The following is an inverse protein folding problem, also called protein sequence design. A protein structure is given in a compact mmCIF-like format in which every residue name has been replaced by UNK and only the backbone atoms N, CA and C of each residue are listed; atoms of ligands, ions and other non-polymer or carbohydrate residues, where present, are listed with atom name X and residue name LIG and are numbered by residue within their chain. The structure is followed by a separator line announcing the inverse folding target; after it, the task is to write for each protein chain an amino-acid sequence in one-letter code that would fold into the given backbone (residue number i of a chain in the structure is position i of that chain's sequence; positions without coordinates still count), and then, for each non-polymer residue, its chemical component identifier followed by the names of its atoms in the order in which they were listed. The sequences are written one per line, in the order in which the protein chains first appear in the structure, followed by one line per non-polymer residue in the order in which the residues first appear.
data_IF_577273832278
#
_entry.id   IF_577273832278
#
_cell.length_a   1.000
_cell.length_b   1.000
_cell.length_c   1.000
_cell.angle_alpha   90.00
_cell.angle_beta   90.00
_cell.angle_gamma   90.00
#
_symmetry.space_group_name_H-M   'P 1'
#
loop_
_entity.id
_entity.type
_entity.pdbx_description
1 polymer ?
#
# COMPACT_ATOMS: atom_id res chain seq x y z
N UNK A 1 43.96 21.03 4.03
CA UNK A 1 43.33 20.62 3.42
C UNK A 1 43.03 19.14 4.42
N UNK A 2 42.10 18.70 5.04
CA UNK A 2 41.88 17.46 5.75
C UNK A 2 42.05 16.45 5.00
N UNK A 3 42.95 15.18 5.17
CA UNK A 3 42.76 14.18 4.35
C UNK A 3 41.85 13.21 4.15
N UNK A 4 40.45 13.50 3.73
CA UNK A 4 39.13 13.25 3.57
C UNK A 4 39.26 11.60 2.83
N UNK A 5 40.32 11.39 2.74
CA UNK A 5 40.60 9.60 1.98
C UNK A 5 39.85 8.86 2.47
N UNK A 6 40.57 8.26 3.91
CA UNK A 6 39.99 7.77 5.15
C UNK A 6 37.84 8.00 5.05
N UNK A 7 37.41 8.69 4.90
CA UNK A 7 36.00 9.28 4.89
C UNK A 7 35.29 8.50 3.70
N UNK A 8 36.38 9.05 2.03
CA UNK A 8 35.64 8.41 0.96
C UNK A 8 35.83 7.07 1.13
N UNK A 9 37.18 6.03 1.71
CA UNK A 9 36.91 4.90 1.75
C UNK A 9 35.91 4.09 2.32
N UNK A 10 35.45 4.79 3.85
CA UNK A 10 35.13 4.61 4.86
C UNK A 10 32.89 4.89 3.86
N UNK A 11 32.64 5.50 3.26
CA UNK A 11 31.73 6.01 2.49
C UNK A 11 31.28 4.77 1.71
N UNK A 12 32.65 4.57 0.46
CA UNK A 12 32.48 3.42 -0.31
C UNK A 12 32.23 2.20 0.29
N UNK A 13 33.01 2.18 1.46
CA UNK A 13 33.11 0.31 1.56
C UNK A 13 31.17 0.34 2.49
N UNK A 14 31.17 1.49 3.22
CA UNK A 14 29.40 1.25 3.56
C UNK A 14 28.46 0.96 2.47
N UNK A 15 28.65 1.99 1.32
CA UNK A 15 27.76 1.85 0.14
C UNK A 15 27.43 0.16 -0.52
N UNK A 16 28.98 -0.01 -0.71
CA UNK A 16 29.10 -1.67 -1.66
C UNK A 16 28.42 -2.48 -0.50
N UNK A 17 28.59 -2.28 1.04
CA UNK A 17 27.71 -3.15 1.92
C UNK A 17 26.46 -3.66 2.36
N UNK A 18 26.13 -1.85 1.86
CA UNK A 18 24.64 -1.92 1.74
C UNK A 18 23.99 -2.39 0.76
N UNK A 19 24.39 -1.68 -0.38
CA UNK A 19 24.36 -2.40 -1.47
C UNK A 19 24.02 -3.94 -2.09
N UNK A 20 24.73 -4.61 -1.38
CA UNK A 20 25.46 -5.82 -1.36
C UNK A 20 24.08 -6.57 -0.71
N UNK A 21 23.94 -6.41 0.15
CA UNK A 21 22.82 -6.59 0.91
C UNK A 21 21.02 -6.51 0.37
N UNK A 22 21.25 -5.36 0.23
CA UNK A 22 19.83 -5.00 -0.53
C UNK A 22 19.95 -5.57 -2.05
N UNK A 23 20.83 -6.44 -2.76
CA UNK A 23 20.45 -6.90 -3.94
C UNK A 23 20.46 -8.12 -3.75
N UNK A 24 20.98 -8.96 -2.58
CA UNK A 24 20.71 -10.27 -2.31
C UNK A 24 19.56 -10.40 -1.64
N UNK A 25 19.12 -9.64 -1.14
CA UNK A 25 17.50 -9.69 -0.33
C UNK A 25 16.54 -9.47 -1.26
N UNK A 26 16.78 -8.60 -2.64
CA UNK A 26 16.02 -7.91 -3.88
C UNK A 26 15.71 -9.44 -4.49
N UNK A 27 17.03 -10.03 -4.77
CA UNK A 27 17.12 -11.01 -5.71
C UNK A 27 15.90 -12.42 -4.74
N UNK A 28 16.36 -12.28 -3.62
CA UNK A 28 15.56 -13.62 -2.76
C UNK A 28 14.34 -13.00 -2.61
N UNK A 29 13.58 -11.81 -2.82
CA UNK A 29 12.14 -11.69 -2.77
C UNK A 29 11.34 -12.13 -4.05
N UNK A 30 12.09 -11.76 -5.08
CA UNK A 30 11.99 -12.29 -6.57
C UNK A 30 11.52 -14.12 -7.04
N UNK A 31 12.67 -14.58 -6.23
CA UNK A 31 12.80 -16.34 -5.85
C UNK A 31 11.85 -16.74 -5.25
N UNK A 32 11.51 -16.19 -4.03
CA UNK A 32 10.49 -16.52 -3.39
C UNK A 32 8.64 -16.06 -3.57
N UNK A 33 9.29 -15.59 -4.18
CA UNK A 33 7.66 -14.68 -4.42
C UNK A 33 6.49 -16.05 -5.22
N UNK A 34 5.32 -15.71 -4.60
CA UNK A 34 3.62 -16.73 -4.89
C UNK A 34 3.98 -16.35 -6.35
N UNK A 35 4.01 -17.73 -7.33
CA UNK A 35 3.69 -17.59 -8.88
C UNK A 35 2.06 -17.34 -8.55
N UNK A 36 1.86 -16.52 -10.41
CA UNK A 36 0.57 -16.22 -10.33
C UNK A 36 0.54 -17.61 -11.61
N UNK A 37 -0.53 -18.50 -11.34
CA UNK A 37 -0.77 -19.39 -12.00
C UNK A 37 -1.40 -19.15 -13.41
N UNK A 38 -0.63 -19.76 -14.62
CA UNK A 38 -1.91 -19.19 -15.63
C UNK A 38 -3.04 -20.07 -15.85
N UNK A 39 -3.32 -21.15 -14.81
CA UNK A 39 -4.56 -21.42 -14.54
C UNK A 39 -4.71 -22.27 -13.02
N UNK A 40 -6.28 -21.40 -12.46
CA UNK A 40 -6.58 -22.29 -11.54
C UNK A 40 -7.58 -23.04 -11.62
N UNK A 41 -7.60 -24.72 -11.55
CA UNK A 41 -8.86 -25.48 -12.38
C UNK A 41 -8.98 -26.23 -11.48
N UNK A 42 -10.44 -27.24 -11.38
CA UNK A 42 -10.38 -27.88 -10.74
C UNK A 42 -10.09 -29.69 -11.44
N UNK A 43 -10.54 -30.67 -11.19
CA UNK A 43 -9.80 -32.20 -11.67
C UNK A 43 -11.06 -32.46 -13.23
N UNK A 44 -12.09 -31.58 -12.48
CA UNK A 44 -13.18 -31.73 -14.05
C UNK A 44 -12.92 -30.85 -15.04
N UNK A 45 -11.54 -30.23 -14.83
CA UNK A 45 -11.29 -29.11 -16.24
C UNK A 45 -11.87 -27.90 -16.11
N UNK A 46 -12.75 -27.54 -15.45
CA UNK A 46 -13.61 -26.28 -15.08
C UNK A 46 -12.33 -25.17 -14.49
N UNK A 47 -12.06 -24.37 -15.37
CA UNK A 47 -11.40 -23.13 -15.03
C UNK A 47 -12.22 -21.93 -14.38
N UNK A 48 -11.77 -21.65 -13.25
CA UNK A 48 -12.23 -20.45 -12.31
C UNK A 48 -11.47 -19.70 -12.53
N UNK A 49 -10.06 -19.29 -12.70
CA UNK A 49 -9.07 -18.22 -12.77
C UNK A 49 -7.98 -18.22 -13.69
N UNK A 50 -7.68 -17.34 -14.40
CA UNK A 50 -6.60 -16.87 -15.55
C UNK A 50 -5.63 -16.20 -14.70
N UNK A 51 -4.22 -16.39 -15.27
CA UNK A 51 -2.97 -15.17 -14.79
C UNK A 51 -3.71 -13.96 -15.52
N UNK A 52 -4.28 -13.80 -16.79
CA UNK A 52 -4.81 -11.99 -17.03
C UNK A 52 -5.78 -11.85 -16.08
N UNK A 53 -6.99 -12.74 -15.90
CA UNK A 53 -8.21 -12.60 -15.07
C UNK A 53 -7.26 -11.72 -13.37
N UNK A 54 -6.45 -12.51 -12.69
CA UNK A 54 -5.64 -12.36 -11.63
C UNK A 54 -5.12 -11.05 -11.41
N UNK A 55 -4.40 -10.49 -12.76
CA UNK A 55 -3.72 -9.13 -13.34
C UNK A 55 -4.62 -8.13 -13.90
N UNK A 56 -5.69 -8.38 -14.16
CA UNK A 56 -7.18 -7.69 -14.21
C UNK A 56 -7.68 -7.38 -12.87
N UNK A 57 -7.88 -8.62 -12.04
CA UNK A 57 -8.40 -8.35 -10.85
C UNK A 57 -7.32 -7.22 -10.10
N UNK A 58 -5.88 -7.16 -10.01
CA UNK A 58 -5.36 -6.34 -9.13
C UNK A 58 -5.43 -4.64 -9.87
N UNK A 59 -5.41 -4.90 -10.86
CA UNK A 59 -5.93 -3.63 -11.45
C UNK A 59 -7.05 -3.19 -11.60
N UNK A 60 -8.44 -3.83 -11.27
CA UNK A 60 -9.90 -3.60 -10.50
C UNK A 60 -9.46 -2.76 -9.27
N UNK A 61 -8.90 -3.79 -8.44
CA UNK A 61 -8.69 -3.27 -6.87
C UNK A 61 -7.74 -2.04 -6.76
N UNK A 62 -6.97 -2.00 -7.67
CA UNK A 62 -5.84 -0.54 -7.14
C UNK A 62 -6.97 0.40 -8.08
N UNK A 63 -7.88 0.64 -9.07
CA UNK A 63 -8.47 1.51 -9.65
C UNK A 63 -9.87 1.73 -8.51
N UNK A 64 -10.14 1.38 -7.43
CA UNK A 64 -11.32 1.53 -6.24
C UNK A 64 -10.38 2.17 -5.26
N UNK A 65 -9.06 2.15 -5.06
CA UNK A 65 -8.71 2.90 -3.98
C UNK A 65 -7.25 1.88 -3.60
N UNK A 66 -7.45 0.86 -3.78
CA UNK A 66 -6.08 -0.74 -3.34
C UNK A 66 -6.24 -0.35 -1.59
N UNK A 67 -4.63 -0.01 -1.38
CA UNK A 67 -4.29 -0.30 -0.04
C UNK A 67 -4.96 0.78 0.67
N UNK A 68 -5.78 2.03 0.44
CA UNK A 68 -6.60 3.00 0.73
C UNK A 68 -7.91 2.45 1.19
N UNK A 69 -8.29 1.79 0.52
CA UNK A 69 -9.51 1.02 0.84
C UNK A 69 -10.14 -0.21 1.38
N UNK A 70 -8.49 -0.75 1.68
CA UNK A 70 -8.06 -2.07 2.53
C UNK A 70 -7.28 -2.80 2.42
N UNK A 71 -6.67 -3.18 2.92
CA UNK A 71 -4.94 -4.33 3.12
C UNK A 71 -5.22 -5.29 2.14
N UNK A 72 -4.15 -5.37 1.53
CA UNK A 72 -3.50 -7.30 1.20
C UNK A 72 -2.20 -7.40 1.98
N UNK A 73 -2.39 -8.29 2.59
CA UNK A 73 -0.58 -9.14 3.09
C UNK A 73 -0.50 -8.09 4.20
N UNK A 74 -1.51 -7.60 4.65
CA UNK A 74 -1.25 -6.41 5.87
C UNK A 74 -0.59 -5.38 5.49
N UNK A 75 -0.48 -5.03 4.07
CA UNK A 75 -0.22 -3.90 3.63
C UNK A 75 -1.54 -2.99 3.52
N UNK A 76 -1.60 -1.78 3.87
CA UNK A 76 -2.56 -0.95 3.89
C UNK A 76 -3.92 -0.17 4.92
N UNK A 77 -4.42 0.47 4.61
CA UNK A 77 -5.68 1.31 5.88
C UNK A 77 -6.04 -0.27 6.15
N UNK A 78 -6.78 0.53 7.67
CA UNK A 78 -7.07 -0.60 8.49
C UNK A 78 -8.79 -0.27 8.59
N UNK A 79 -9.77 0.87 7.50
CA UNK A 79 -10.64 0.93 8.17
C UNK A 79 -11.78 -0.20 7.28
N UNK A 80 -11.42 -0.55 6.55
CA UNK A 80 -11.96 -1.97 5.77
C UNK A 80 -10.62 -2.99 5.87
N UNK A 81 -11.39 -4.39 6.35
CA UNK A 81 -10.81 -5.55 6.82
C UNK A 81 -9.42 -5.87 5.55
N UNK A 82 -8.39 -6.21 6.00
CA UNK A 82 -7.20 -7.02 5.16
C UNK A 82 -8.21 -7.48 4.44
N UNK A 83 -8.11 -7.83 3.08
CA UNK A 83 -8.82 -8.66 1.93
C UNK A 83 -8.44 -10.23 1.98
N UNK A 84 -7.23 -10.22 1.94
CA UNK A 84 -6.57 -11.83 2.22
C UNK A 84 -7.23 -12.44 3.29
N UNK A 85 -7.20 -11.73 4.49
CA UNK A 85 -7.27 -12.53 6.18
C UNK A 85 -9.00 -12.66 5.89
N UNK A 86 -9.90 -11.93 5.10
CA UNK A 86 -11.70 -12.18 5.34
C UNK A 86 -11.50 -12.74 4.35
N UNK A 87 -10.87 -13.06 3.03
CA UNK A 87 -11.13 -13.89 2.04
C UNK A 87 -11.27 -15.27 2.70
N UNK A 88 -9.56 -15.12 2.96
CA UNK A 88 -9.38 -16.96 3.34
C UNK A 88 -10.05 -17.27 4.60
N UNK A 89 -10.16 -16.70 5.73
CA UNK A 89 -11.54 -16.91 6.60
C UNK A 89 -13.21 -17.49 6.23
N UNK A 90 -12.80 -16.56 5.23
CA UNK A 90 -14.78 -17.02 5.10
C UNK A 90 -14.41 -18.06 3.52
N UNK A 91 -13.68 -18.27 2.78
CA UNK A 91 -13.37 -19.45 2.06
C UNK A 91 -13.31 -20.76 2.94
N UNK A 92 -12.52 -20.79 3.94
CA UNK A 92 -12.43 -22.36 4.86
C UNK A 92 -13.90 -22.03 5.90
N UNK A 93 -14.19 -21.32 6.23
CA UNK A 93 -16.11 -21.59 6.32
C UNK A 93 -16.76 -22.19 5.67
N UNK A 94 -17.13 -21.21 4.50
CA UNK A 94 -17.79 -22.19 3.80
C UNK A 94 -17.48 -23.46 2.42
N UNK A 95 -15.95 -23.73 2.51
CA UNK A 95 -15.38 -24.93 2.74
C UNK A 95 -16.19 -25.89 4.05
N UNK A 96 -15.80 -25.49 4.60
CA UNK A 96 -16.39 -26.56 5.88
C UNK A 96 -18.01 -26.88 6.10
N UNK A 97 -18.66 -25.87 5.69
CA UNK A 97 -20.29 -25.68 5.28
C UNK A 97 -20.54 -26.75 4.16
N UNK A 98 -20.14 -26.40 2.86
CA UNK A 98 -20.37 -27.43 1.59
C UNK A 98 -19.61 -28.51 2.03
N UNK A 99 -18.79 -29.20 2.81
CA UNK A 99 -18.27 -30.10 2.67
C UNK A 99 -18.67 -30.82 3.74
N UNK A 100 -19.62 -30.44 4.75
CA UNK A 100 -20.96 -31.00 5.56
C UNK A 100 -22.01 -31.62 5.32
N UNK A 101 -21.98 -30.48 4.27
CA UNK A 101 -23.51 -30.60 3.26
C UNK A 101 -23.63 -32.02 2.33
N UNK A 102 -21.89 -32.22 1.59
CA UNK A 102 -22.00 -32.98 1.06
C UNK A 102 -22.09 -34.16 1.34
N UNK A 103 -21.23 -34.61 2.45
CA UNK A 103 -20.68 -35.37 3.51
C UNK A 103 -22.26 -36.09 4.35
N UNK A 104 -22.84 -35.28 5.00
CA UNK A 104 -23.69 -35.34 6.11
C UNK A 104 -25.55 -34.97 5.79
N UNK A 105 -25.17 -34.15 4.65
CA UNK A 105 -26.86 -33.16 4.43
C UNK A 105 -26.70 -32.16 5.56
N UNK A 106 -26.08 -31.89 6.39
CA UNK A 106 -26.46 -30.83 7.34
C UNK A 106 -25.47 -29.91 6.93
N UNK A 107 -25.36 -28.60 7.51
CA UNK A 107 -24.41 -27.29 7.88
C UNK A 107 -23.54 -28.03 8.81
N UNK A 108 -22.29 -27.60 8.86
CA UNK A 108 -20.95 -27.77 9.56
C UNK A 108 -21.73 -28.01 11.05
N UNK A 109 -21.98 -27.08 11.59
CA UNK A 109 -22.48 -26.46 12.71
C UNK A 109 -23.47 -27.45 13.75
N UNK A 110 -24.03 -28.32 12.92
CA UNK A 110 -25.20 -29.47 13.12
C UNK A 110 -24.36 -30.57 12.84
N UNK A 111 -23.39 -31.16 12.46
CA UNK A 111 -22.66 -32.34 12.79
C UNK A 111 -22.36 -33.04 13.71
N UNK A 112 -21.76 -34.20 14.20
CA UNK A 112 -21.42 -34.33 15.27
C UNK A 112 -19.52 -33.69 15.63
N UNK A 113 -19.49 -33.79 16.80
CA UNK A 113 -18.28 -33.32 16.57
C UNK A 113 -16.92 -34.31 16.57
N UNK A 114 -16.84 -35.73 16.23
CA UNK A 114 -15.85 -36.61 15.41
C UNK A 114 -15.89 -36.21 14.05
N UNK A 115 -16.99 -36.05 13.49
CA UNK A 115 -17.14 -35.60 11.69
C UNK A 115 -16.81 -33.89 11.63
N UNK A 116 -17.17 -33.21 12.90
CA UNK A 116 -16.44 -31.56 13.03
C UNK A 116 -14.73 -32.14 12.28
N UNK A 117 -14.42 -32.38 13.33
CA UNK A 117 -12.73 -33.16 13.40
C UNK A 117 -12.40 -33.20 12.48
N UNK A 118 -13.01 -34.24 11.62
CA UNK A 118 -12.52 -35.04 10.29
C UNK A 118 -12.34 -34.08 9.01
N UNK A 119 -13.52 -33.10 9.11
CA UNK A 119 -13.47 -32.35 8.01
C UNK A 119 -12.63 -30.83 8.28
N UNK A 120 -12.11 -30.39 9.89
CA UNK A 120 -11.18 -29.40 10.22
C UNK A 120 -10.19 -30.23 9.18
N UNK A 121 -9.51 -31.84 9.42
CA UNK A 121 -8.41 -32.07 9.17
C UNK A 121 -8.14 -32.14 7.93
N UNK A 122 -9.04 -32.58 7.13
CA UNK A 122 -9.09 -32.35 5.28
C UNK A 122 -8.87 -31.10 4.96
N UNK A 123 -9.40 -30.19 5.29
CA UNK A 123 -9.67 -28.75 5.08
C UNK A 123 -8.08 -28.11 5.36
N UNK A 124 -7.90 -28.36 6.41
CA UNK A 124 -6.13 -28.01 6.83
C UNK A 124 -5.54 -28.44 5.45
N UNK A 125 -5.44 -29.65 5.28
CA UNK A 125 -4.36 -30.81 4.52
C UNK A 125 -4.58 -30.08 2.87
N UNK A 126 -6.02 -29.70 2.30
CA UNK A 126 -5.95 -29.46 1.19
C UNK A 126 -5.81 -27.92 1.39
N UNK A 127 -5.90 -26.81 2.09
CA UNK A 127 -5.35 -25.35 1.99
C UNK A 127 -3.87 -25.10 1.60
N UNK A 128 -2.96 -26.17 2.54
CA UNK A 128 -1.52 -25.82 3.08
C UNK A 128 -1.16 -26.51 1.90
N UNK A 129 -1.37 -27.77 0.95
CA UNK A 129 -1.30 -28.49 -0.09
C UNK A 129 -0.50 -27.79 -1.17
N UNK A 130 0.58 -27.74 -1.74
CA UNK A 130 0.54 -26.72 -2.51
C UNK A 130 0.57 -27.70 -4.02
N UNK A 131 -0.81 -27.43 -4.35
CA UNK A 131 -1.35 -27.73 -5.78
C UNK A 131 -0.66 -27.35 -7.44
N UNK A 132 0.39 -26.13 -6.94
CA UNK A 132 1.12 -25.74 -8.05
C UNK A 132 1.59 -26.42 -8.72
N UNK A 133 1.53 -26.96 -9.96
CA UNK A 133 2.55 -27.51 -10.96
C UNK A 133 3.53 -26.26 -11.94
N UNK A 134 5.08 -26.13 -11.85
CA UNK A 134 5.16 -25.05 -12.43
C UNK A 134 5.33 -25.29 -13.87
N UNK A 135 5.51 -26.82 -14.47
CA UNK A 135 5.74 -27.27 -15.79
C UNK A 135 4.54 -26.94 -16.49
N UNK A 136 3.36 -26.92 -16.32
CA UNK A 136 1.64 -26.61 -16.71
C UNK A 136 1.44 -25.51 -16.20
N UNK A 137 2.15 -24.85 -15.58
CA UNK A 137 1.82 -23.47 -15.14
C UNK A 137 0.40 -23.43 -14.01
N UNK A 138 0.07 -24.48 -14.13
CA UNK A 138 -1.60 -25.03 -13.60
C UNK A 138 -1.41 -25.15 -12.11
N UNK A 139 -2.33 -24.50 -11.06
CA UNK A 139 -3.08 -24.61 -9.90
C UNK A 139 -4.23 -25.49 -9.72
N UNK A 140 -4.37 -26.82 -9.11
CA UNK A 140 -5.55 -27.43 -9.17
C UNK A 140 -5.52 -27.37 -7.53
N UNK A 141 -7.83 -27.07 -7.45
CA UNK A 141 -8.32 -26.84 -6.53
C UNK A 141 -9.66 -28.07 -6.79
N UNK A 142 -9.85 -28.91 -5.44
CA UNK A 142 -10.71 -29.50 -5.40
C UNK A 142 -12.48 -28.93 -5.79
N UNK A 143 -13.35 -29.80 -6.12
CA UNK A 143 -14.54 -29.55 -6.39
C UNK A 143 -15.24 -28.76 -5.26
N UNK A 144 -15.40 -29.34 -3.79
CA UNK A 144 -15.37 -28.59 -2.89
C UNK A 144 -15.11 -27.02 -2.23
N UNK A 145 -13.60 -27.04 -3.32
CA UNK A 145 -13.02 -25.66 -2.54
C UNK A 145 -13.86 -24.53 -3.61
N UNK A 146 -13.56 -25.25 -5.30
CA UNK A 146 -14.32 -24.55 -5.73
C UNK A 146 -15.61 -24.03 -5.49
N UNK A 147 -16.89 -24.75 -4.58
CA UNK A 147 -17.71 -24.52 -4.74
C UNK A 147 -17.62 -22.72 -2.97
N UNK A 148 -16.73 -23.54 -2.72
CA UNK A 148 -16.72 -22.28 -1.16
C UNK A 148 -15.77 -21.49 -2.39
N UNK A 149 -15.26 -21.53 -3.19
CA UNK A 149 -14.74 -20.18 -3.62
C UNK A 149 -15.48 -19.22 -4.07
N UNK A 150 -16.61 -20.07 -4.87
CA UNK A 150 -17.64 -19.26 -5.32
C UNK A 150 -18.86 -18.56 -4.64
N UNK A 151 -18.99 -19.57 -3.42
CA UNK A 151 -19.85 -19.03 -2.19
C UNK A 151 -19.17 -17.37 -1.57
N UNK A 152 -18.21 -17.27 -1.71
CA UNK A 152 -16.97 -16.40 -1.08
C UNK A 152 -16.99 -15.17 -1.77
N UNK A 153 -17.01 -14.98 -3.71
CA UNK A 153 -16.70 -14.26 -4.25
C UNK A 153 -18.26 -13.84 -4.86
N UNK A 154 -19.51 -14.50 -4.59
CA UNK A 154 -21.00 -13.97 -4.20
C UNK A 154 -21.21 -12.77 -3.34
N UNK A 155 -20.47 -13.13 -1.94
CA UNK A 155 -20.21 -11.97 -1.00
C UNK A 155 -19.44 -10.58 -1.64
N UNK A 156 -17.93 -11.19 -2.33
CA UNK A 156 -17.56 -9.84 -2.45
C UNK A 156 -18.28 -8.85 -3.82
N UNK A 157 -18.82 -9.75 -4.43
CA UNK A 157 -19.78 -9.20 -5.64
C UNK A 157 -20.80 -8.86 -5.48
N UNK A 158 -21.33 -8.71 -3.96
CA UNK A 158 -22.35 -8.01 -3.22
C UNK A 158 -22.03 -7.13 -2.53
N UNK A 159 -21.14 -7.06 -2.12
CA UNK A 159 -20.05 -6.07 -1.14
C UNK A 159 -19.43 -4.67 -2.46
N UNK A 160 -19.00 -4.90 -3.66
CA UNK A 160 -18.57 -4.20 -4.65
C UNK A 160 -19.54 -3.56 -5.03
N UNK A 161 -20.84 -4.50 -5.65
CA UNK A 161 -22.14 -3.66 -6.14
C UNK A 161 -22.67 -2.68 -5.22
N UNK A 162 -23.96 -2.58 -5.17
CA UNK A 162 -25.07 -1.86 -4.51
C UNK A 162 -26.29 -2.78 -3.68
N UNK A 163 -26.02 -3.80 -3.62
CA UNK A 163 -26.77 -4.92 -3.10
C UNK A 163 -26.69 -4.38 -1.78
N UNK A 164 -28.32 -4.45 -1.78
CA UNK A 164 -29.23 -4.09 -0.18
C UNK A 164 -28.64 -4.35 1.68
N UNK A 165 -28.35 -5.71 1.18
CA UNK A 165 -28.23 -6.80 2.15
C UNK A 165 -26.72 -6.16 2.29
N UNK A 166 -25.82 -5.86 1.82
CA UNK A 166 -24.47 -4.93 2.56
C UNK A 166 -24.21 -3.83 2.74
N UNK A 167 -24.83 -2.59 2.54
CA UNK A 167 -25.00 -1.80 2.76
C UNK A 167 -24.30 -0.75 4.29
N UNK A 168 -24.93 -2.04 5.15
CA UNK A 168 -24.27 -1.65 6.59
C UNK A 168 -23.08 -1.99 6.68
N UNK A 169 -22.21 -2.86 6.23
CA UNK A 169 -20.98 -3.46 6.14
C UNK A 169 -20.73 -2.61 5.20
N UNK A 170 -20.75 -1.53 4.06
CA UNK A 170 -20.43 -0.70 3.17
C UNK A 170 -19.96 0.35 4.20
N UNK A 171 -21.06 0.88 4.83
CA UNK A 171 -21.10 2.11 5.77
C UNK A 171 -20.21 2.00 6.70
N UNK A 172 -19.83 0.94 7.20
CA UNK A 172 -18.89 0.42 8.19
C UNK A 172 -17.46 0.52 7.57
N UNK A 173 -17.28 0.25 6.51
CA UNK A 173 -15.96 -0.23 5.93
C UNK A 173 -15.50 1.07 5.39
N UNK A 174 -16.72 2.20 5.21
CA UNK A 174 -16.29 3.74 4.23
C UNK A 174 -16.03 3.83 3.34
N UNK A 175 -17.03 2.16 2.60
CA UNK A 175 -16.89 1.88 1.32
C UNK A 175 -18.21 2.84 0.63
N UNK A 176 -18.21 3.73 -0.51
CA UNK A 176 -18.96 3.93 -1.35
C UNK A 176 -20.41 2.90 -1.70
N UNK A 177 -21.38 2.89 -1.83
CA UNK A 177 -22.26 2.50 -3.01
C UNK A 177 -21.51 1.82 -4.30
N UNK A 178 -22.05 0.73 -4.93
CA UNK A 178 -21.76 0.44 -6.04
C UNK A 178 -20.17 0.79 -6.09
N UNK A 179 -19.31 0.61 -5.25
CA UNK A 179 -17.33 0.87 -5.58
C UNK A 179 -17.09 0.80 -7.10
N UNK A 180 -17.39 -0.33 -7.19
CA UNK A 180 -16.93 -0.95 -8.85
C UNK A 180 -17.83 -1.58 -9.06
N UNK A 181 -18.45 -0.69 -10.13
CA UNK A 181 -19.97 -0.70 -11.12
C UNK A 181 -19.96 -2.29 -11.75
N UNK A 182 -19.07 -2.46 -12.60
CA UNK A 182 -18.09 -3.47 -14.10
C UNK A 182 -18.31 -5.01 -12.99
N UNK A 183 -19.57 -5.52 -13.33
CA UNK A 183 -19.55 -6.86 -12.72
C UNK A 183 -18.40 -8.00 -13.52
N UNK A 184 -18.09 -7.52 -14.69
CA UNK A 184 -16.82 -8.59 -15.09
C UNK A 184 -15.70 -8.17 -14.41
N UNK A 185 -15.10 -6.47 -14.09
CA UNK A 185 -14.20 -6.36 -13.02
C UNK A 185 -14.32 -6.72 -11.92
N UNK A 186 -15.47 -6.98 -11.43
CA UNK A 186 -15.85 -7.71 -9.80
C UNK A 186 -14.79 -8.57 -9.53
N UNK A 187 -15.69 -9.78 -10.96
CA UNK A 187 -15.26 -10.61 -11.18
C UNK A 187 -14.09 -11.40 -11.05
N UNK A 188 -13.22 -10.39 -11.95
CA UNK A 188 -11.61 -10.24 -12.14
C UNK A 188 -11.06 -9.94 -10.39
N UNK A 189 -11.50 -9.25 -10.11
CA UNK A 189 -11.11 -8.55 -8.38
C UNK A 189 -11.06 -9.50 -7.52
N UNK A 190 -12.30 -10.70 -7.89
CA UNK A 190 -12.18 -11.67 -6.82
C UNK A 190 -11.08 -12.89 -7.23
N UNK A 191 -10.72 -13.08 -8.21
CA UNK A 191 -9.53 -13.90 -8.56
C UNK A 191 -8.50 -13.05 -8.00
N UNK A 192 -8.18 -12.13 -8.05
CA UNK A 192 -6.81 -11.50 -7.08
C UNK A 192 -6.80 -11.82 -5.41
N UNK A 193 -8.44 -11.63 -5.14
CA UNK A 193 -8.20 -11.80 -3.61
C UNK A 193 -8.11 -13.40 -3.09
N UNK A 194 -8.68 -14.09 -4.20
CA UNK A 194 -8.24 -15.32 -4.44
C UNK A 194 -7.19 -15.80 -4.02
N UNK A 195 -6.27 -14.96 -5.25
CA UNK A 195 -4.83 -15.60 -5.41
C UNK A 195 -4.25 -15.24 -4.29
N UNK A 196 -4.23 -13.84 -3.79
CA UNK A 196 -3.55 -13.39 -2.23
C UNK A 196 -3.96 -14.26 -1.24
N UNK A 197 -4.69 -14.85 -0.88
CA UNK A 197 -5.63 -15.92 0.19
C UNK A 197 -4.98 -17.39 -0.41
N UNK A 198 -5.00 -17.65 -1.31
CA UNK A 198 -4.48 -18.62 -1.53
C UNK A 198 -2.88 -18.70 -1.62
N UNK A 199 -1.51 -17.91 -1.65
CA UNK A 199 -0.72 -17.58 -1.33
C UNK A 199 -0.12 -17.52 0.08
N UNK A 200 -0.99 -17.02 0.71
CA UNK A 200 -1.28 -17.01 2.39
C UNK A 200 -1.53 -18.04 3.47
N UNK A 201 -2.12 -19.18 2.50
CA UNK A 201 -2.87 -20.02 2.91
C UNK A 201 -1.65 -21.62 2.65
N UNK A 202 -1.06 -21.60 1.18
CA UNK A 202 -0.43 -22.26 0.45
C UNK A 202 1.30 -22.52 0.88
N UNK A 203 1.47 -23.89 1.13
CA UNK A 203 3.25 -23.82 1.50
C UNK A 203 3.89 -23.68 0.55
N UNK A 204 4.67 -23.10 0.95
CA UNK A 204 6.30 -22.82 -0.46
C UNK A 204 7.01 -24.60 -0.44
N UNK A 205 7.32 -24.92 -1.75
CA UNK A 205 7.69 -26.31 -1.81
C UNK A 205 8.76 -26.41 -0.82
N UNK A 206 9.00 -27.32 -0.32
CA UNK A 206 10.18 -27.73 0.40
C UNK A 206 10.08 -27.12 2.12
N UNK A 207 9.06 -26.47 2.62
CA UNK A 207 9.01 -26.07 3.72
C UNK A 207 7.87 -26.16 4.43
N UNK A 208 7.36 -25.73 5.37
CA UNK A 208 6.12 -25.80 6.25
C UNK A 208 5.65 -24.08 6.17
N UNK A 209 6.33 -22.72 5.71
CA UNK A 209 5.90 -21.91 5.48
C UNK A 209 5.46 -21.87 4.78
N UNK A 210 4.04 -20.40 4.49
CA UNK A 210 3.76 -20.22 3.32
C UNK A 210 4.21 -19.26 2.19
N UNK A 211 3.69 -18.95 1.53
CA UNK A 211 4.13 -17.79 0.55
C UNK A 211 4.33 -16.50 1.67
N UNK A 212 3.28 -16.41 2.82
CA UNK A 212 3.50 -14.61 3.27
C UNK A 212 4.24 -15.47 4.69
N UNK A 213 4.85 -16.50 4.28
CA UNK A 213 5.61 -16.65 6.09
C UNK A 213 4.15 -17.07 7.51
N UNK A 214 3.63 -17.52 6.53
CA UNK A 214 2.32 -18.08 7.49
C UNK A 214 1.32 -16.96 8.23
N UNK A 215 1.59 -15.76 7.27
CA UNK A 215 0.32 -14.80 7.83
C UNK A 215 -0.63 -14.34 7.02
N UNK A 216 -2.09 -14.34 6.74
CA UNK A 216 -2.71 -14.18 8.33
C UNK A 216 -2.25 -14.80 9.24
N UNK A 217 -2.37 -14.55 10.53
CA UNK A 217 -3.08 -15.12 11.55
C UNK A 217 -4.22 -16.24 11.13
N UNK A 218 -4.56 -17.77 11.00
CA UNK A 218 -5.47 -18.12 10.92
C UNK A 218 -5.81 -19.69 11.70
N UNK A 219 -6.08 -19.85 12.52
CA UNK A 219 -6.48 -20.95 13.67
C UNK A 219 -6.73 -22.24 12.78
N UNK A 220 -7.65 -22.38 11.79
CA UNK A 220 -8.39 -22.91 10.84
C UNK A 220 -7.30 -23.97 10.49
N UNK A 221 -6.39 -23.47 9.66
CA UNK A 221 -5.16 -23.83 8.95
C UNK A 221 -4.26 -23.80 9.75
N UNK A 222 -3.90 -23.81 11.19
CA UNK A 222 -2.71 -23.49 11.71
C UNK A 222 -1.41 -22.50 11.01
N UNK A 223 -2.06 -21.56 10.44
CA UNK A 223 -1.46 -20.65 10.27
C UNK A 223 -0.91 -19.46 10.98
N UNK A 224 0.43 -19.57 11.83
CA UNK A 224 0.74 -18.70 12.81
C UNK A 224 2.22 -18.00 12.09
N UNK A 225 2.17 -16.94 12.13
CA UNK A 225 3.29 -15.72 11.61
C UNK A 225 4.70 -16.50 11.90
N UNK A 226 5.70 -16.69 11.21
CA UNK A 226 7.11 -17.35 11.57
C UNK A 226 7.49 -16.62 12.48
N UNK A 227 8.51 -17.00 13.31
CA UNK A 227 9.63 -16.14 13.86
C UNK A 227 10.06 -15.56 13.31
N UNK A 228 10.67 -15.32 12.59
CA UNK A 228 11.56 -14.11 11.45
C UNK A 228 10.72 -13.64 10.72
N UNK A 229 9.58 -13.63 10.99
CA UNK A 229 8.92 -12.39 10.40
C UNK A 229 8.94 -10.99 11.50
N UNK A 230 8.87 -11.55 12.85
CA UNK A 230 8.62 -11.05 14.16
C UNK A 230 9.53 -10.49 13.98
N UNK A 231 11.16 -10.83 14.19
CA UNK A 231 12.31 -10.89 14.78
C UNK A 231 12.85 -9.92 13.58
N UNK A 232 12.25 -9.96 12.30
CA UNK A 232 13.11 -8.82 11.10
C UNK A 232 12.64 -7.25 11.31
N UNK A 233 11.07 -7.38 11.88
CA UNK A 233 10.41 -6.58 12.39
C UNK A 233 10.51 -5.35 13.30
N UNK A 234 11.15 -6.97 14.35
CA UNK A 234 11.72 -5.84 15.50
C UNK A 234 13.13 -5.36 15.38
N UNK A 235 14.05 -6.03 14.68
CA UNK A 235 15.63 -5.76 14.25
C UNK A 235 15.63 -4.67 13.59
N UNK A 236 14.97 -4.69 12.55
CA UNK A 236 14.87 -3.27 11.70
C UNK A 236 14.29 -2.17 12.45
N UNK A 237 13.61 -2.09 13.47
CA UNK A 237 13.53 -0.85 14.46
C UNK A 237 14.50 -0.66 14.79
N UNK A 238 15.18 -1.61 15.99
CA UNK A 238 16.40 -1.58 16.51
C UNK A 238 17.53 -1.23 16.04
N UNK A 239 18.06 -1.71 14.60
CA UNK A 239 18.87 -1.49 13.85
C UNK A 239 18.54 0.49 13.22
N UNK A 240 17.57 0.82 13.07
CA UNK A 240 17.23 2.26 12.57
C UNK A 240 17.46 3.17 13.82
N UNK A 241 17.09 2.84 14.93
CA UNK A 241 17.08 3.33 16.43
C UNK A 241 18.92 3.61 16.73
N UNK A 242 19.57 2.45 16.49
CA UNK A 242 20.86 2.31 16.58
C UNK A 242 21.38 3.52 15.98
N UNK A 243 21.57 3.18 14.91
CA UNK A 243 21.95 4.31 13.83
C UNK A 243 21.72 5.67 13.71
N UNK A 244 20.20 6.24 14.39
CA UNK A 244 20.28 7.36 14.47
C UNK A 244 21.23 7.50 15.68
N UNK A 245 21.10 6.70 16.95
CA UNK A 245 22.12 6.83 18.03
C UNK A 245 23.72 7.15 17.71
N UNK A 246 24.02 6.13 17.06
CA UNK A 246 25.34 6.50 16.23
C UNK A 246 25.67 7.98 15.86
N UNK A 247 24.50 7.99 14.75
CA UNK A 247 24.98 9.76 14.10
C UNK A 247 24.63 10.68 15.06
N UNK A 248 24.30 10.46 15.86
CA UNK A 248 23.72 11.55 16.98
C UNK A 248 25.66 11.62 18.05
N UNK A 249 25.67 10.15 18.24
CA UNK A 249 27.41 10.12 18.81
C UNK A 249 28.64 10.60 17.85
N UNK A 250 28.51 10.28 16.66
CA UNK A 250 29.08 10.53 16.11
C UNK A 250 29.39 12.20 15.61
N UNK A 251 28.07 13.29 15.45
CA UNK A 251 28.04 14.24 15.89
C UNK A 251 28.81 15.31 16.68
N UNK A 252 28.20 14.30 18.30
CA UNK A 252 28.58 14.72 18.80
C UNK A 252 30.30 14.91 19.38
N UNK A 253 30.97 13.79 19.05
CA UNK A 253 32.07 13.54 18.87
C UNK A 253 33.52 14.26 18.01
N UNK A 254 32.48 14.47 17.03
CA UNK A 254 33.25 15.27 15.90
C UNK A 254 33.51 17.29 16.89
N UNK A 255 31.83 17.14 17.35
CA UNK A 255 32.07 18.76 17.28
C UNK A 255 33.16 18.89 18.61
N UNK A 256 33.31 18.23 19.60
CA UNK A 256 34.16 18.19 20.47
C UNK A 256 35.68 18.76 20.47
N UNK A 257 36.14 18.38 18.85
CA UNK A 257 37.23 19.18 18.03
C UNK A 257 37.09 20.49 17.59
N UNK A 258 35.75 20.46 17.33
CA UNK A 258 35.97 22.15 17.16
C UNK A 258 35.93 23.46 17.65
N UNK A 259 36.70 24.81 16.84
CA UNK A 259 36.47 25.94 17.69
C UNK A 259 35.09 25.98 18.01
N UNK A 260 35.43 27.14 19.31
CA UNK A 260 34.34 27.41 19.88
C UNK A 260 33.01 28.19 18.65
N UNK A 261 32.02 28.18 19.07
CA UNK A 261 31.17 28.60 18.11
C UNK A 261 31.15 30.26 18.33
N UNK A 262 31.21 31.06 16.88
CA UNK A 262 31.60 32.58 16.85
C UNK A 262 30.24 32.79 17.74
N UNK A 263 30.90 33.95 17.92
CA UNK A 263 29.53 34.49 19.19
C UNK A 263 28.01 34.99 17.78
N UNK A 264 27.15 35.07 18.30
CA UNK A 264 26.04 35.03 17.19
C UNK A 264 26.07 36.28 17.39
N UNK A 265 25.83 37.37 15.98
CA UNK A 265 25.92 38.33 15.60
C UNK A 265 24.84 39.20 16.67
N UNK A 266 24.87 40.50 16.57
CA UNK A 266 23.95 41.42 17.76
C UNK A 266 23.42 41.44 16.50
N UNK A 267 23.14 41.53 15.43
CA UNK A 267 21.88 41.92 14.82
C UNK A 267 21.77 40.83 13.25
N UNK A 268 20.60 40.56 13.05
CA UNK A 268 20.62 39.69 11.83
C UNK A 268 21.08 40.20 10.26
N UNK A 269 22.04 39.32 10.30
CA UNK A 269 23.15 39.63 9.01
C UNK A 269 21.41 39.75 7.35
N UNK A 270 20.77 38.74 7.87
CA UNK A 270 19.83 38.60 6.60
C UNK A 270 18.83 39.95 6.16
N UNK A 271 18.68 40.77 7.38
CA UNK A 271 18.04 41.64 7.66
C UNK A 271 17.99 43.16 6.58
N UNK A 272 19.56 42.85 6.27
CA UNK A 272 20.09 43.83 5.39
C UNK A 272 20.45 43.80 3.99
N UNK A 273 20.16 42.24 3.68
CA UNK A 273 20.24 41.77 2.32
C UNK A 273 19.09 42.24 1.64
N UNK A 274 18.58 42.48 0.15
CA UNK A 274 17.72 42.87 -0.51
C UNK A 274 17.27 41.63 -1.27
N UNK A 275 15.94 41.36 -0.81
CA UNK A 275 15.86 39.82 -1.66
C UNK A 275 15.64 39.92 -3.64
N UNK A 276 15.91 39.21 -3.28
CA UNK A 276 16.64 39.17 -4.98
C UNK A 276 15.39 38.94 -5.65
N UNK A 277 15.05 38.70 -6.84
CA UNK A 277 13.88 38.52 -7.72
C UNK A 277 13.66 36.90 -8.10
N UNK A 278 14.83 35.84 -7.62
CA UNK A 278 13.84 34.55 -7.69
C UNK A 278 13.72 34.46 -5.99
N UNK A 279 14.06 35.29 -4.86
CA UNK A 279 13.82 34.84 -3.77
C UNK A 279 11.88 35.58 -3.81
N UNK A 280 12.22 36.49 -4.43
CA UNK A 280 10.84 37.53 -4.43
C UNK A 280 9.26 35.81 -5.46
N UNK A 281 10.16 35.22 -6.56
CA UNK A 281 9.19 34.76 -6.74
C UNK A 281 9.16 33.27 -6.25
N UNK A 282 9.61 32.96 -4.98
CA UNK A 282 9.07 32.03 -4.03
C UNK A 282 7.98 32.00 -3.00
N UNK A 283 7.20 33.29 -3.30
CA UNK A 283 6.17 33.62 -2.53
C UNK A 283 4.82 32.91 -3.26
N UNK A 284 4.75 32.37 -4.22
CA UNK A 284 4.48 31.22 -5.12
C UNK A 284 4.24 30.08 -4.15
N UNK A 285 5.48 29.68 -4.25
CA UNK A 285 5.86 28.17 -3.40
C UNK A 285 5.03 28.54 -1.76
N UNK A 286 4.84 29.61 -1.51
CA UNK A 286 4.48 29.54 0.19
C UNK A 286 3.14 29.52 -0.15
N UNK A 287 2.65 30.30 -1.10
CA UNK A 287 0.86 30.19 -1.06
C UNK A 287 0.34 28.92 -1.36
N UNK A 288 1.38 27.73 -2.11
CA UNK A 288 1.26 26.96 -2.66
C UNK A 288 1.25 25.73 -1.67
N UNK A 289 2.51 26.06 -0.77
CA UNK A 289 2.60 25.23 0.89
C UNK A 289 1.57 25.17 1.35
N UNK A 290 1.07 26.17 1.83
CA UNK A 290 -0.27 27.20 2.90
C UNK A 290 -1.47 26.49 2.38
N UNK A 291 -1.57 26.14 1.32
CA UNK A 291 -3.08 25.61 0.92
C UNK A 291 -2.99 24.53 0.83
N UNK A 292 -1.94 24.03 0.73
CA UNK A 292 -1.96 21.95 0.45
C UNK A 292 -1.71 22.04 1.97
N UNK A 293 -0.97 22.58 2.96
CA UNK A 293 -1.02 21.96 4.16
C UNK A 293 -2.91 22.26 5.00
N UNK A 294 -3.47 23.64 4.57
CA UNK A 294 -4.89 23.50 4.87
C UNK A 294 -5.79 22.47 4.59
N UNK A 295 -5.49 22.29 3.06
CA UNK A 295 -6.44 21.19 2.54
C UNK A 295 -6.10 19.88 3.10
N UNK A 296 -4.35 19.38 3.61
CA UNK A 296 -4.60 18.36 4.20
C UNK A 296 -5.30 18.02 5.61
N UNK A 297 -5.21 19.09 6.28
CA UNK A 297 -5.90 19.20 7.74
C UNK A 297 -7.40 19.03 7.61
N UNK A 298 -8.53 19.28 6.77
CA UNK A 298 -9.47 19.54 5.76
C UNK A 298 -9.92 17.96 5.87
N UNK A 299 -9.05 17.26 4.71
CA UNK A 299 -9.01 16.02 4.59
C UNK A 299 -8.64 14.95 5.79
N UNK A 300 -7.68 15.40 6.70
CA UNK A 300 -7.32 14.39 7.84
C UNK A 300 -9.18 14.63 8.66
N UNK A 301 -9.62 15.96 9.02
CA UNK A 301 -10.53 15.62 9.45
C UNK A 301 -12.17 14.68 9.20
N UNK A 302 -12.01 15.23 7.82
CA UNK A 302 -12.31 14.06 6.78
C UNK A 302 -12.36 12.58 6.67
N UNK A 303 -10.99 12.22 7.11
CA UNK A 303 -10.64 10.86 7.65
C UNK A 303 -11.05 10.27 8.50
N UNK A 304 -11.02 11.39 9.82
CA UNK A 304 -11.13 10.83 11.06
C UNK A 304 -12.91 10.40 11.18
N UNK A 305 -13.91 11.79 10.83
CA UNK A 305 -14.95 11.47 10.49
C UNK A 305 -15.53 10.40 9.89
N UNK A 306 -15.23 9.74 8.77
CA UNK A 306 -15.31 7.88 8.66
C UNK A 306 -15.34 7.41 9.04
N UNK A 307 -13.63 7.24 10.09
CA UNK A 307 -13.34 6.07 11.01
C UNK A 307 -13.96 6.02 12.26
N UNK A 308 -14.82 7.33 12.92
CA UNK A 308 -15.21 7.48 14.20
C UNK A 308 -17.18 7.38 13.98
N UNK A 309 -17.38 8.34 13.08
CA UNK A 309 -19.19 8.37 13.33
C UNK A 309 -19.48 7.92 11.80
N UNK A 310 -18.95 7.35 10.93
CA UNK A 310 -19.47 6.83 9.82
C UNK A 310 -19.62 8.21 8.40
N UNK A 311 -20.12 7.38 7.41
CA UNK A 311 -19.89 8.03 6.59
C UNK A 311 -21.16 9.03 6.66
N UNK A 312 -22.19 8.62 7.13
CA UNK A 312 -23.21 9.49 7.23
C UNK A 312 -23.64 10.92 8.17
N UNK A 313 -22.22 10.98 8.63
CA UNK A 313 -21.92 12.20 9.82
C UNK A 313 -22.29 13.73 9.57
N UNK A 314 -22.70 13.80 8.28
CA UNK A 314 -22.78 14.99 7.69
C UNK A 314 -24.38 15.08 7.54
N UNK A 315 -25.03 14.64 7.45
CA UNK A 315 -26.74 13.76 6.90
C UNK A 315 -26.58 14.08 5.54
N UNK A 316 -25.91 14.19 4.82
CA UNK A 316 -25.93 13.65 3.18
C UNK A 316 -24.73 12.52 2.82
N UNK A 317 -24.93 12.04 1.95
CA UNK A 317 -24.03 10.98 0.97
C UNK A 317 -22.48 11.75 1.08
N UNK A 318 -21.88 11.68 1.89
CA UNK A 318 -20.51 12.53 0.80
C UNK A 318 -19.17 11.56 0.49
N UNK A 319 -19.41 10.14 1.20
CA UNK A 319 -18.89 9.17 0.20
C UNK A 319 -18.99 8.96 -1.43
N UNK A 320 -20.24 8.95 -1.96
CA UNK A 320 -20.40 9.01 -3.03
C UNK A 320 -19.47 10.00 -4.03
N UNK A 321 -19.15 10.93 -3.57
CA UNK A 321 -18.20 12.22 -4.16
C UNK A 321 -16.64 12.03 -4.14
N UNK A 322 -16.63 11.19 -2.67
CA UNK A 322 -15.33 11.55 -1.74
C UNK A 322 -15.65 10.33 -1.24
N UNK A 323 -15.77 9.13 -1.42
CA UNK A 323 -15.01 7.97 -0.37
C UNK A 323 -13.83 8.06 0.21
N UNK A 324 -13.39 7.17 1.36
CA UNK A 324 -12.47 7.52 2.12
C UNK A 324 -11.25 7.00 1.96
N UNK A 325 -11.19 5.84 1.08
CA UNK A 325 -10.17 5.90 0.25
C UNK A 325 -9.40 7.29 -1.11
N UNK A 326 -10.02 8.02 -1.26
CA UNK A 326 -9.52 9.47 -1.89
C UNK A 326 -9.55 10.32 -0.93
N UNK A 327 -10.07 10.21 -0.06
CA UNK A 327 -9.52 11.44 1.54
C UNK A 327 -8.57 11.47 1.33
N UNK A 328 -8.46 9.82 1.84
CA UNK A 328 -7.02 9.68 2.57
C UNK A 328 -5.70 9.41 1.75
N UNK A 329 -6.22 9.48 0.41
CA UNK A 329 -5.11 9.48 -0.79
C UNK A 329 -4.47 10.47 -0.77
N UNK A 330 -5.34 11.84 -1.11
CA UNK A 330 -5.02 12.57 -1.02
C UNK A 330 -4.54 13.70 0.20
N UNK A 331 -5.29 13.12 1.58
CA UNK A 331 -4.19 13.44 2.83
C UNK A 331 -2.89 13.49 3.11
N UNK A 332 -2.59 11.76 2.66
CA UNK A 332 -1.19 11.01 2.48
C UNK A 332 -0.54 12.07 1.10
N UNK A 333 -0.79 12.59 0.43
CA UNK A 333 -0.34 12.97 -1.24
C UNK A 333 0.24 14.48 -0.72
N UNK A 334 -0.98 15.24 -0.19
CA UNK A 334 -1.08 16.77 0.10
C UNK A 334 0.25 16.79 1.20
N UNK A 335 0.03 15.70 2.06
CA UNK A 335 1.62 15.88 3.08
C UNK A 335 3.12 16.19 2.18
N UNK A 336 2.72 15.05 1.62
CA UNK A 336 4.22 14.69 1.05
C UNK A 336 4.58 15.89 -0.21
N UNK A 337 3.78 16.82 -0.66
CA UNK A 337 3.66 17.67 -1.74
C UNK A 337 3.79 19.09 -0.95
N UNK A 338 3.25 19.27 0.40
CA UNK A 338 3.94 20.90 0.74
C UNK A 338 5.24 20.44 1.47
N UNK A 339 5.66 19.24 2.31
CA UNK A 339 7.02 19.05 2.77
C UNK A 339 7.79 19.17 1.42
N UNK A 340 8.19 18.53 0.53
CA UNK A 340 9.13 18.36 -0.69
C UNK A 340 8.62 20.20 -0.98
N UNK A 341 8.04 20.80 -1.33
CA UNK A 341 7.85 21.85 -1.64
C UNK A 341 8.50 22.82 -1.04
N UNK A 342 8.33 22.53 0.53
CA UNK A 342 9.15 23.65 1.49
C UNK A 342 10.51 23.41 1.16
N UNK A 343 10.79 22.23 1.09
CA UNK A 343 11.99 22.09 0.64
C UNK A 343 13.43 22.26 0.25
N UNK A 344 12.41 22.40 -1.48
CA UNK A 344 12.62 22.79 -2.71
C UNK A 344 12.64 24.65 -2.67
N UNK A 345 11.85 24.82 -1.81
CA UNK A 345 11.64 26.75 -1.75
C UNK A 345 12.90 27.17 -0.75
N UNK A 346 13.20 26.34 0.47
CA UNK A 346 14.22 26.57 1.30
C UNK A 346 15.70 26.56 0.16
N UNK A 347 15.55 25.57 -0.12
CA UNK A 347 17.07 25.23 -1.28
C UNK A 347 17.08 26.54 -2.38
N UNK A 348 15.64 26.40 -3.10
CA UNK A 348 15.94 27.71 -3.91
C UNK A 348 16.21 29.30 -3.32
N UNK A 349 15.90 29.38 -2.21
CA UNK A 349 16.12 30.55 -1.09
C UNK A 349 17.11 31.16 -0.67
N UNK A 350 18.02 29.46 -0.32
CA UNK A 350 19.59 29.84 0.08
C UNK A 350 20.25 29.81 -0.79
N UNK A 351 20.25 29.90 -2.35
CA UNK A 351 20.79 29.57 -3.70
C UNK A 351 21.87 31.34 -3.64
N UNK A 352 20.80 32.33 -3.56
CA UNK A 352 21.18 33.59 -4.08
C UNK A 352 22.19 33.54 -2.47
N UNK A 353 21.64 33.44 -1.12
CA UNK A 353 22.67 33.76 -0.13
C UNK A 353 24.33 33.49 -0.47
N UNK A 354 24.21 32.28 -0.87
CA UNK A 354 25.48 31.32 -0.64
C UNK A 354 26.35 31.98 -2.01
N UNK A 355 25.51 32.80 -3.23
CA UNK A 355 26.17 33.32 -4.13
C UNK A 355 26.05 34.76 -4.13
N UNK A 356 26.51 35.41 -2.70
CA UNK A 356 26.81 36.34 -2.43
C UNK A 356 25.68 37.26 -2.76
N UNK A 357 24.91 37.04 -2.29
CA UNK A 357 23.45 37.65 -2.19
C UNK A 357 23.24 38.77 -3.89
N UNK A 358 23.29 37.45 -4.60
CA UNK A 358 22.61 37.80 -6.10
C UNK A 358 22.79 36.22 -6.54
N UNK A 359 21.26 36.61 -7.73
CA UNK A 359 20.82 34.94 -8.38
C UNK A 359 21.80 34.88 -9.27
N UNK A 360 21.86 33.51 -9.06
CA UNK A 360 22.72 32.71 -10.01
C UNK A 360 21.94 33.26 -11.57
N UNK A 361 22.71 32.46 -12.35
CA UNK A 361 22.23 32.61 -14.22
C UNK A 361 21.07 31.82 -14.02
N UNK A 362 20.18 32.99 -15.21
CA UNK A 362 18.78 31.80 -14.62
C UNK A 362 18.29 31.17 -13.57
N UNK A 363 18.61 31.60 -12.53
CA UNK A 363 17.60 31.39 -11.37
C UNK A 363 15.79 31.31 -11.23
N UNK A 364 15.94 32.34 -11.29
CA UNK A 364 14.76 33.46 -11.29
C UNK A 364 13.73 32.42 -12.65
N UNK A 365 14.01 31.79 -14.03
CA UNK A 365 13.31 31.19 -14.84
C UNK A 365 13.45 29.85 -14.28
N UNK A 366 14.24 29.17 -13.81
CA UNK A 366 14.15 27.97 -13.10
C UNK A 366 13.53 27.53 -11.84
N UNK A 367 12.84 28.81 -11.20
CA UNK A 367 12.32 29.05 -9.89
C UNK A 367 10.13 28.74 -10.54
N UNK A 368 10.47 29.55 -11.26
CA UNK A 368 9.25 29.93 -12.37
C UNK A 368 8.75 28.30 -13.26
N UNK A 369 9.75 27.64 -13.68
CA UNK A 369 9.57 26.07 -14.13
C UNK A 369 9.40 25.46 -13.13
N UNK A 370 10.11 25.25 -12.64
CA UNK A 370 9.62 23.87 -11.39
C UNK A 370 8.44 24.39 -10.62
N UNK A 371 8.16 26.10 -10.25
CA UNK A 371 6.21 25.74 -9.61
C UNK A 371 5.50 25.21 -10.54
N UNK A 372 5.89 25.70 -11.65
CA UNK A 372 4.47 25.09 -12.41
C UNK A 372 4.42 23.71 -13.05
N UNK A 373 5.57 22.88 -12.79
CA UNK A 373 5.51 20.99 -13.11
C UNK A 373 5.21 21.33 -11.48
N UNK A 374 5.68 21.57 -10.64
CA UNK A 374 4.64 21.21 -9.21
C UNK A 374 3.53 21.30 -9.52
N UNK A 375 2.99 22.35 -9.50
CA UNK A 375 1.71 22.34 -9.91
C UNK A 375 0.71 21.51 -10.83
N UNK A 376 1.29 21.32 -11.94
CA UNK A 376 0.81 19.78 -13.15
C UNK A 376 1.32 18.81 -12.26
N UNK A 377 2.26 18.47 -11.19
CA UNK A 377 2.14 17.01 -10.93
C UNK A 377 0.83 16.88 -9.61
N UNK A 378 0.60 18.09 -8.64
CA UNK A 378 -0.11 17.87 -7.76
C UNK A 378 -1.51 17.99 -8.35
N UNK A 379 -1.54 18.86 -9.34
CA UNK A 379 -3.06 18.84 -9.86
C UNK A 379 -3.52 17.57 -10.77
N UNK A 380 -2.42 16.94 -11.24
CA UNK A 380 -2.56 15.88 -12.26
C UNK A 380 -3.16 14.49 -11.51
N UNK A 381 -2.17 14.74 -10.32
CA UNK A 381 -2.48 13.51 -9.27
C UNK A 381 -3.57 13.22 -8.67
N UNK A 382 -4.19 14.66 -8.12
CA UNK A 382 -5.35 14.52 -7.37
C UNK A 382 -6.51 14.54 -8.52
N UNK A 383 -6.48 15.04 -10.08
CA UNK A 383 -7.49 14.38 -10.31
C UNK A 383 -7.57 12.92 -11.48
N UNK A 384 -6.16 12.59 -11.21
CA UNK A 384 -5.93 11.01 -11.53
C UNK A 384 -6.72 10.32 -10.78
N UNK A 385 -6.19 10.49 -9.45
CA UNK A 385 -6.63 9.85 -8.71
C UNK A 385 -8.75 9.49 -8.48
N UNK A 386 -8.71 11.37 -8.26
CA UNK A 386 -10.26 11.10 -8.55
C UNK A 386 -11.08 10.63 -9.80
N UNK A 387 -10.60 10.35 -11.10
CA UNK A 387 -10.89 9.71 -12.21
C UNK A 387 -11.02 8.83 -11.96
N UNK A 388 -9.78 7.73 -11.18
CA UNK A 388 -9.75 6.03 -11.04
C UNK A 388 -10.58 5.70 -9.98
N UNK A 389 -10.75 6.65 -8.75
CA UNK A 389 -11.53 5.97 -7.84
C UNK A 389 -13.47 6.15 -7.98
N UNK A 390 -13.78 7.08 -8.98
CA UNK A 390 -14.93 7.31 -9.14
C UNK A 390 -14.97 6.67 -10.36
N UNK A 391 -14.30 5.89 -11.10
CA UNK A 391 -14.77 5.14 -12.31
C UNK A 391 -15.08 5.72 -13.75
N UNK A 392 -14.81 6.76 -13.56
CA UNK A 392 -14.17 7.06 -14.96
C UNK A 392 -13.26 7.08 -15.75
N UNK A 393 -12.41 6.80 -15.05
CA UNK A 393 -10.88 6.71 -15.84
C UNK A 393 -10.90 5.12 -16.89
N UNK A 394 -10.87 4.76 -17.61
CA UNK A 394 -10.54 3.35 -18.70
C UNK A 394 -9.33 2.99 -17.87
N UNK A 395 -9.52 1.49 -17.34
CA UNK A 395 -8.88 0.68 -16.66
C UNK A 395 -7.23 0.79 -17.54
N UNK A 396 -6.88 1.06 -18.84
CA UNK A 396 -5.51 0.78 -19.59
C UNK A 396 -4.63 2.25 -19.09
N UNK A 397 -5.52 3.19 -18.49
CA UNK A 397 -4.85 4.33 -18.12
C UNK A 397 -4.26 4.79 -16.60
N UNK A 398 -5.30 4.01 -15.45
CA UNK A 398 -4.97 3.69 -14.90
C UNK A 398 -3.57 4.23 -13.91
N UNK A 399 -2.95 2.93 -14.75
CA UNK A 399 -1.64 2.91 -14.60
C UNK A 399 -0.63 3.77 -14.56
N UNK A 400 -1.12 4.77 -15.58
CA UNK A 400 -0.16 6.17 -15.77
C UNK A 400 -0.90 6.95 -15.77
N UNK A 401 -2.20 7.34 -14.81
CA UNK A 401 -2.75 8.90 -14.63
C UNK A 401 -3.32 8.25 -13.26
N UNK A 402 -3.86 7.54 -13.05
CA UNK A 402 -4.81 7.05 -12.43
C UNK A 402 -4.29 6.53 -10.69
N UNK A 403 -4.48 5.69 -10.27
CA UNK A 403 -4.37 5.04 -8.75
C UNK A 403 -3.74 3.82 -8.77
N UNK A 404 -2.58 4.07 -8.34
CA UNK A 404 -1.52 2.89 -8.19
C UNK A 404 -2.29 1.38 -7.15
N UNK A 405 -2.15 2.43 -5.62
CA UNK A 405 -2.84 1.36 -5.26
C UNK A 405 -2.01 0.36 -4.03
N UNK A 406 -0.84 0.25 -5.12
CA UNK A 406 0.14 -0.40 -3.74
C UNK A 406 1.12 0.66 -3.04
N UNK A 407 1.24 1.96 -3.43
CA UNK A 407 2.14 2.78 -2.55
C UNK A 407 1.86 3.26 -1.78
N UNK A 408 1.95 3.85 -0.74
CA UNK A 408 1.36 5.18 0.77
C UNK A 408 1.29 6.37 -0.38
N UNK A 409 2.04 6.74 -1.11
CA UNK A 409 1.37 8.07 -2.06
C UNK A 409 0.48 7.79 -3.57
N UNK A 410 0.53 6.56 -3.92
CA UNK A 410 -0.41 6.13 -4.99
C UNK A 410 -0.67 6.84 -6.03
N UNK A 411 0.49 7.42 -6.41
CA UNK A 411 0.41 8.17 -7.43
C UNK A 411 0.65 7.24 -8.76
N UNK A 412 -0.16 7.78 -10.19
CA UNK A 412 -0.33 7.75 -11.59
C UNK A 412 1.20 7.93 -12.06
N UNK A 413 2.10 6.93 -12.82
CA UNK A 413 3.60 6.32 -13.06
C UNK A 413 3.76 8.10 -14.00
N UNK A 414 2.84 8.65 -14.12
CA UNK A 414 3.10 9.95 -15.04
C UNK A 414 3.67 11.16 -14.06
N UNK A 415 3.35 10.86 -12.71
CA UNK A 415 3.39 12.12 -11.58
C UNK A 415 4.26 11.88 -10.81
#
# INVERSE_FOLDING_TARGET
MGNYRKLWFTLIGVLIVTFSLLGYYGAEVYRTAPPIPDKIATAGGEILYTHDSILDGQTAWQSVGGMQLGSIWGHGAYQAPDWTADWLHRELLNWLDVAAERAHGKPFADIDAAAQAVLRDLMKTEYRTNTYNPETGVAMVSSTRADAIAKTALYYDQLFSEAPALHKTREHFAMKENTLPSAERRAQMMGFFFWTAWAAATERPGTTATYTNNWPHEPLIGNKPTAENMVWSVMSVVVMMAGVGFLVWGWAFLRKHDEADPEPPQHDPLSRVPLTPSQRALGKYLFLIVALFSFQVLLGGFTAHYTVEGQQFYGIDVSQWFPYSLVRTWHIQSALFWIASGFLAAGLFLAPLINGGKDPAYQKLGVDILFWALVVVVVGSFAGNYLAIAQIMPPEWNFWLGHQGYEYVDLGRLW
#
